data_IF_709641610650
#
_entry.id   IF_709641610650
#
_cell.length_a   1.000
_cell.length_b   1.000
_cell.length_c   1.000
_cell.angle_alpha   90.00
_cell.angle_beta   90.00
_cell.angle_gamma   90.00
#
_symmetry.space_group_name_H-M   'P 1'
#
loop_
_entity.id
_entity.type
_entity.pdbx_description
1 polymer ?
#
# COMPACT_ATOMS: atom_id res chain seq x y z
N UNK A 1 -9.98 12.63 -12.75
CA UNK A 1 -11.14 11.38 -12.70
C UNK A 1 -10.56 10.55 -11.56
N UNK A 2 -9.31 9.82 -11.22
CA UNK A 2 -8.47 9.28 -10.42
C UNK A 2 -9.07 9.54 -8.81
N UNK A 3 -8.56 11.66 -8.73
CA UNK A 3 -8.40 12.10 -8.12
C UNK A 3 -9.87 12.36 -7.14
N UNK A 4 -11.21 12.47 -7.70
CA UNK A 4 -12.30 12.69 -7.00
C UNK A 4 -13.07 11.18 -6.47
N UNK A 5 -12.22 9.91 -7.34
CA UNK A 5 -12.74 8.81 -6.82
C UNK A 5 -11.74 8.21 -5.10
N UNK A 6 -10.53 8.68 -5.57
CA UNK A 6 -10.10 8.66 -4.38
C UNK A 6 -10.53 9.53 -2.87
N UNK A 7 -11.15 10.53 -3.20
CA UNK A 7 -11.56 11.38 -2.47
C UNK A 7 -13.41 11.15 -2.02
N UNK A 8 -13.63 10.28 -3.02
CA UNK A 8 -15.18 9.82 -1.92
C UNK A 8 -15.08 8.50 -1.24
N UNK A 9 -13.48 7.23 -1.82
CA UNK A 9 -13.53 6.70 -0.64
C UNK A 9 -12.96 6.86 0.44
N UNK A 10 -12.27 8.13 0.29
CA UNK A 10 -11.35 8.46 1.56
C UNK A 10 -12.72 9.48 2.46
N UNK A 11 -13.68 10.03 2.00
CA UNK A 11 -14.84 10.36 2.82
C UNK A 11 -16.12 9.58 3.53
N UNK A 12 -15.60 8.14 3.08
CA UNK A 12 -16.34 6.94 3.32
C UNK A 12 -15.61 6.42 4.64
N UNK A 13 -14.78 6.41 4.22
CA UNK A 13 -13.88 5.79 5.41
C UNK A 13 -14.25 6.78 6.75
N UNK A 14 -13.81 7.73 5.95
CA UNK A 14 -13.94 8.83 7.47
C UNK A 14 -15.44 8.62 8.37
N UNK A 15 -16.65 8.44 7.35
CA UNK A 15 -17.98 8.41 7.81
C UNK A 15 -18.00 7.50 8.44
N UNK A 16 -17.75 6.09 8.08
CA UNK A 16 -17.90 4.99 8.75
C UNK A 16 -16.67 5.09 10.30
N UNK A 17 -16.00 5.68 10.57
CA UNK A 17 -15.14 5.80 11.77
C UNK A 17 -15.77 6.54 12.48
N UNK A 18 -16.39 7.84 11.86
CA UNK A 18 -17.35 8.78 12.72
C UNK A 18 -18.41 8.21 13.35
N UNK A 19 -19.32 7.10 12.10
CA UNK A 19 -20.67 6.38 13.02
C UNK A 19 -20.34 5.39 14.03
N UNK A 20 -19.42 5.16 13.69
CA UNK A 20 -18.65 4.04 14.95
C UNK A 20 -18.27 4.68 16.23
N UNK A 21 -17.96 5.91 16.33
CA UNK A 21 -17.28 6.77 17.29
C UNK A 21 -18.37 6.96 17.58
N UNK A 22 -19.23 8.05 16.88
CA UNK A 22 -20.36 8.14 17.46
C UNK A 22 -21.71 7.22 18.05
N UNK A 23 -21.54 5.96 17.46
CA UNK A 23 -22.47 4.40 17.96
C UNK A 23 -22.26 4.02 19.19
N UNK A 24 -20.66 4.18 19.37
CA UNK A 24 -20.31 3.53 20.67
C UNK A 24 -20.44 4.69 21.77
N UNK A 25 -19.75 5.97 21.26
CA UNK A 25 -20.02 6.80 22.36
C UNK A 25 -21.74 6.99 23.00
N UNK A 26 -22.64 7.02 21.89
CA UNK A 26 -23.95 7.22 22.34
C UNK A 26 -24.31 5.90 23.32
N UNK A 27 -24.27 4.54 22.84
CA UNK A 27 -24.37 3.44 24.03
C UNK A 27 -23.32 3.48 24.86
N UNK A 28 -22.48 3.73 25.19
CA UNK A 28 -21.61 4.09 26.32
C UNK A 28 -22.55 4.98 27.29
N UNK A 29 -23.32 6.11 26.77
CA UNK A 29 -23.76 7.39 27.48
C UNK A 29 -25.15 6.98 27.99
N UNK A 30 -25.56 5.79 27.10
CA UNK A 30 -27.35 5.47 27.59
C UNK A 30 -27.51 4.48 28.10
N UNK A 31 -26.63 3.45 27.98
CA UNK A 31 -26.89 1.96 28.67
C UNK A 31 -26.02 1.80 29.98
N UNK A 32 -25.14 2.75 30.16
CA UNK A 32 -24.32 2.73 31.45
C UNK A 32 -24.89 3.32 32.62
N UNK A 33 -26.24 3.37 32.86
CA UNK A 33 -26.78 3.95 34.02
C UNK A 33 -26.91 2.74 35.34
N UNK A 34 -27.52 1.75 34.78
CA UNK A 34 -28.59 0.40 34.72
C UNK A 34 -27.50 -0.82 34.98
N UNK A 35 -26.39 -1.13 34.15
CA UNK A 35 -25.35 -2.18 34.20
C UNK A 35 -24.17 -2.06 34.04
N UNK A 36 -23.81 -2.20 35.17
CA UNK A 36 -22.29 -2.00 35.35
C UNK A 36 -20.84 -3.21 34.35
N UNK A 37 -21.77 -3.91 34.29
CA UNK A 37 -21.57 -5.34 33.12
C UNK A 37 -21.03 -4.72 31.73
N UNK A 38 -22.06 -3.75 31.20
CA UNK A 38 -22.35 -3.36 29.68
C UNK A 38 -20.91 -2.07 29.55
N UNK A 39 -20.71 -0.97 30.60
CA UNK A 39 -19.39 -0.65 30.25
C UNK A 39 -18.28 -1.02 29.59
N UNK A 40 -18.26 -2.37 30.26
CA UNK A 40 -16.89 -2.60 29.85
C UNK A 40 -16.81 -3.38 28.22
N UNK A 41 -17.87 -3.68 28.14
CA UNK A 41 -17.87 -4.24 26.63
C UNK A 41 -18.07 -3.02 25.81
N UNK A 42 -18.42 -2.12 25.91
CA UNK A 42 -18.87 -0.88 24.73
C UNK A 42 -16.91 -0.03 25.15
N UNK A 43 -16.49 -0.42 26.04
CA UNK A 43 -15.00 -0.14 26.29
C UNK A 43 -14.03 -0.66 25.43
N UNK A 44 -14.29 -1.86 25.18
CA UNK A 44 -13.46 -2.28 23.78
C UNK A 44 -13.89 -2.11 22.88
N UNK A 45 -14.70 -2.24 22.41
CA UNK A 45 -15.16 -1.69 21.43
C UNK A 45 -14.47 -0.33 20.45
N UNK A 46 -14.12 1.04 21.35
CA UNK A 46 -13.19 1.88 20.95
C UNK A 46 -11.95 1.73 20.01
N UNK A 47 -11.19 0.34 20.91
CA UNK A 47 -10.24 0.43 19.80
C UNK A 47 -10.28 -0.17 18.31
N UNK A 48 -11.60 -0.76 17.83
CA UNK A 48 -11.85 -0.65 16.52
C UNK A 48 -11.83 0.23 15.57
N UNK A 49 -12.20 1.07 15.88
CA UNK A 49 -12.37 2.22 14.71
C UNK A 49 -10.79 3.06 15.34
N UNK A 50 -10.28 3.26 16.43
CA UNK A 50 -8.68 3.33 16.44
C UNK A 50 -8.26 2.62 15.12
N UNK A 51 -8.30 1.00 15.64
CA UNK A 51 -7.38 0.86 14.98
C UNK A 51 -7.38 0.49 13.21
N UNK A 52 -8.65 0.60 13.15
CA UNK A 52 -9.15 0.84 11.88
C UNK A 52 -9.06 2.28 10.88
N UNK A 53 -8.55 3.46 12.04
CA UNK A 53 -8.41 4.47 11.41
C UNK A 53 -6.36 4.50 11.17
N UNK A 54 -5.98 3.67 12.29
CA UNK A 54 -4.53 3.47 12.05
C UNK A 54 -4.18 3.01 10.84
N UNK A 55 -4.97 1.93 10.28
CA UNK A 55 -4.41 1.00 8.82
C UNK A 55 -5.23 2.11 8.00
N UNK A 56 -6.44 2.68 7.91
CA UNK A 56 -6.14 3.53 6.59
C UNK A 56 -5.45 4.58 6.78
N UNK A 57 -4.94 5.57 7.63
CA UNK A 57 -4.88 6.98 7.96
C UNK A 57 -3.33 7.62 8.41
N UNK A 58 -3.26 5.83 8.90
CA UNK A 58 -1.71 6.54 9.37
C UNK A 58 -1.41 6.79 11.50
N UNK A 59 -0.91 7.32 11.81
CA UNK A 59 -0.64 7.62 12.66
C UNK A 59 -1.49 9.02 12.97
N UNK A 60 -1.82 9.72 12.02
CA UNK A 60 -2.32 11.00 12.21
C UNK A 60 -3.53 10.85 12.13
N UNK A 61 -4.39 9.23 11.45
CA UNK A 61 -5.84 9.57 11.66
C UNK A 61 -6.45 8.76 13.16
N UNK A 62 -5.45 7.88 13.19
CA UNK A 62 -5.36 7.12 14.91
C UNK A 62 -5.66 8.18 15.37
N UNK A 63 -4.62 8.93 15.92
CA UNK A 63 -4.21 10.18 16.69
C UNK A 63 -5.84 11.27 16.80
N UNK A 64 -6.28 11.63 15.66
CA UNK A 64 -7.32 12.29 15.65
C UNK A 64 -8.38 11.95 16.03
N UNK A 65 -8.99 10.20 15.85
CA UNK A 65 -9.59 9.48 16.53
C UNK A 65 -9.39 9.09 17.83
N UNK A 66 -8.14 8.63 18.59
CA UNK A 66 -8.22 8.51 19.77
C UNK A 66 -8.20 9.66 20.73
N UNK A 67 -7.98 10.96 20.21
CA UNK A 67 -8.37 12.24 20.78
C UNK A 67 -9.36 12.54 20.86
N UNK A 68 -10.66 12.34 20.06
CA UNK A 68 -11.96 12.60 19.90
C UNK A 68 -12.89 11.81 20.56
N UNK A 69 -12.64 10.30 20.71
CA UNK A 69 -12.63 9.69 22.03
C UNK A 69 -12.66 10.09 23.75
N UNK A 70 -11.23 10.24 23.18
CA UNK A 70 -10.47 10.84 24.47
C UNK A 70 -11.53 11.77 24.79
N UNK A 71 -12.05 13.01 24.24
CA UNK A 71 -12.76 14.15 24.27
C UNK A 71 -13.92 13.88 24.48
N UNK A 72 -14.94 13.01 24.55
CA UNK A 72 -16.17 12.28 24.45
C UNK A 72 -16.49 11.63 25.88
N UNK A 73 -15.61 10.80 25.92
CA UNK A 73 -15.63 10.18 27.22
C UNK A 73 -14.43 11.10 28.57
N UNK A 74 -13.99 11.54 28.30
CA UNK A 74 -12.94 12.35 29.33
C UNK A 74 -14.56 13.26 30.18
N UNK A 75 -15.10 14.03 29.02
CA UNK A 75 -16.49 15.12 29.62
C UNK A 75 -17.22 14.13 30.07
N UNK A 76 -17.54 12.95 29.90
CA UNK A 76 -18.53 12.18 30.62
C UNK A 76 -17.86 11.92 31.90
N UNK A 77 -16.56 11.34 32.14
CA UNK A 77 -16.24 10.96 33.46
C UNK A 77 -16.10 12.43 34.23
N UNK A 78 -15.63 13.98 34.07
CA UNK A 78 -15.87 14.78 34.44
C UNK A 78 -17.09 14.82 35.65
N UNK A 79 -18.12 14.84 35.20
CA UNK A 79 -19.34 14.73 35.41
C UNK A 79 -20.10 13.55 36.78
N UNK A 80 -18.73 12.51 36.21
CA UNK A 80 -19.09 11.45 37.31
C UNK A 80 -17.88 11.12 38.04
N UNK A 81 -17.03 11.93 38.19
CA UNK A 81 -15.68 11.81 39.11
C UNK A 81 -16.11 11.51 40.72
N UNK A 82 -15.68 10.38 40.95
CA UNK A 82 -15.72 10.41 42.91
C UNK A 82 -14.45 10.23 43.19
N UNK A 83 -13.80 10.90 43.28
CA UNK A 83 -12.16 11.11 43.98
C UNK A 83 -11.26 9.82 44.01
N UNK A 84 -11.00 9.69 42.62
CA UNK A 84 -9.97 8.67 42.49
C UNK A 84 -10.71 7.40 43.02
N UNK A 85 -11.41 6.68 42.68
CA UNK A 85 -12.30 5.52 43.09
C UNK A 85 -11.72 4.30 41.91
N UNK A 86 -11.74 2.75 42.06
CA UNK A 86 -11.49 2.28 41.39
C UNK A 86 -11.66 2.72 40.15
N UNK A 87 -13.31 2.51 39.66
CA UNK A 87 -13.58 3.00 38.25
C UNK A 87 -13.14 4.30 37.52
N UNK A 88 -12.53 5.01 38.72
CA UNK A 88 -12.15 6.61 38.23
C UNK A 88 -11.00 6.25 37.62
N UNK A 89 -10.13 5.27 37.95
CA UNK A 89 -8.38 4.26 37.64
C UNK A 89 -9.25 3.68 36.47
N UNK A 90 -10.37 2.89 36.68
CA UNK A 90 -10.22 2.54 35.20
C UNK A 90 -10.32 3.16 33.92
N UNK A 91 -10.92 4.41 34.05
CA UNK A 91 -11.09 5.48 33.07
C UNK A 91 -10.07 6.06 32.55
N UNK A 92 -9.00 6.60 33.50
CA UNK A 92 -8.03 7.14 32.95
C UNK A 92 -6.83 6.05 32.64
N UNK A 93 -7.04 4.76 32.82
CA UNK A 93 -5.87 3.49 32.36
C UNK A 93 -6.61 3.23 30.74
N UNK A 94 -7.69 3.46 30.66
CA UNK A 94 -8.29 2.90 28.66
C UNK A 94 -7.76 4.00 28.47
N UNK A 95 -8.30 5.67 28.51
CA UNK A 95 -7.90 6.76 28.19
C UNK A 95 -6.30 6.55 27.77
N UNK A 96 -5.69 6.43 28.58
CA UNK A 96 -4.09 5.59 27.86
C UNK A 96 -3.86 4.75 27.00
N UNK A 97 -4.58 4.22 27.03
CA UNK A 97 -4.70 2.46 26.85
C UNK A 97 -5.16 2.78 24.90
N UNK A 98 -6.12 3.45 24.92
CA UNK A 98 -6.60 4.15 23.46
C UNK A 98 -5.65 4.89 22.98
N UNK A 99 -5.01 5.50 23.53
CA UNK A 99 -3.58 6.68 23.12
C UNK A 99 -2.23 5.95 22.65
N UNK A 100 -1.95 4.98 23.30
CA UNK A 100 -0.61 4.10 23.79
C UNK A 100 -1.43 3.46 22.29
N UNK A 101 -2.35 3.06 22.12
CA UNK A 101 -2.72 1.70 21.46
C UNK A 101 -2.75 2.73 19.71
N UNK A 102 -3.45 3.44 19.48
CA UNK A 102 -3.20 4.91 18.37
C UNK A 102 -1.80 5.04 18.01
N UNK A 103 -0.65 5.72 18.89
CA UNK A 103 0.21 5.62 18.65
C UNK A 103 0.98 4.84 17.97
N UNK A 104 1.11 2.86 18.95
CA UNK A 104 1.84 2.26 18.34
C UNK A 104 1.34 2.01 17.20
N UNK A 105 -0.04 1.60 17.20
CA UNK A 105 -0.30 0.99 15.38
C UNK A 105 -0.31 2.12 14.27
N UNK A 106 -0.11 3.56 15.04
CA UNK A 106 -0.83 4.49 13.83
C UNK A 106 1.33 4.46 13.27
N UNK A 107 1.59 4.34 14.06
CA UNK A 107 3.22 4.43 13.88
C UNK A 107 3.93 3.32 12.91
N UNK A 108 3.93 2.29 13.64
CA UNK A 108 4.07 1.09 12.63
C UNK A 108 3.35 1.25 11.36
N UNK A 109 2.18 1.12 11.17
CA UNK A 109 1.54 1.26 9.68
C UNK A 109 2.25 2.43 8.95
N UNK A 110 2.77 3.67 9.58
CA UNK A 110 3.59 4.37 8.67
C UNK A 110 4.84 3.85 7.99
N UNK A 111 5.44 3.46 9.53
CA UNK A 111 6.79 2.84 9.22
C UNK A 111 6.78 1.46 7.62
N UNK A 112 5.99 0.64 8.41
CA UNK A 112 5.42 -0.48 6.99
C UNK A 112 5.10 0.15 5.64
N UNK A 113 4.48 1.25 5.43
CA UNK A 113 4.12 1.75 4.23
C UNK A 113 5.60 2.39 4.03
N UNK A 114 6.58 3.33 4.73
CA UNK A 114 7.98 3.88 4.07
C UNK A 114 8.04 3.12 3.77
N UNK A 115 8.71 1.71 4.21
CA UNK A 115 9.76 0.48 3.80
C UNK A 115 8.87 0.06 2.84
N UNK A 116 7.92 -0.21 2.36
CA UNK A 116 7.40 -0.39 1.31
C UNK A 116 7.56 0.25 0.12
N UNK A 117 7.60 1.30 0.27
CA UNK A 117 7.83 2.78 -0.94
C UNK A 117 9.57 2.82 -1.08
N UNK A 118 10.28 2.81 0.07
CA UNK A 118 11.59 2.94 0.06
C UNK A 118 12.41 1.48 -1.20
N UNK A 119 11.96 0.03 -0.54
CA UNK A 119 11.91 -1.07 -1.01
C UNK A 119 11.15 -1.38 -2.83
N UNK A 120 9.81 -0.38 -3.41
CA UNK A 120 9.77 -0.24 -4.78
C UNK A 120 10.45 0.32 -4.99
N UNK A 121 11.18 1.82 -4.45
CA UNK A 121 12.12 2.81 -5.09
C UNK A 121 13.55 2.45 -5.31
N UNK A 122 13.73 1.71 -4.65
CA UNK A 122 15.14 0.74 -4.95
C UNK A 122 15.08 0.17 -5.73
N UNK A 123 13.93 -1.01 -6.13
CA UNK A 123 13.71 -1.94 -7.22
C UNK A 123 13.48 -1.32 -8.52
N UNK A 124 12.58 -0.03 -8.45
CA UNK A 124 12.42 0.88 -9.99
C UNK A 124 13.81 1.07 -9.92
N UNK A 125 14.93 1.84 -9.29
CA UNK A 125 16.00 2.27 -9.83
C UNK A 125 17.05 1.35 -10.61
N UNK A 126 16.99 0.45 -9.59
CA UNK A 126 17.63 -0.40 -9.90
C UNK A 126 17.44 -0.91 -11.26
N UNK A 127 15.69 -1.55 -11.76
CA UNK A 127 15.23 -2.04 -12.83
C UNK A 127 15.82 -1.02 -14.12
N UNK A 128 15.58 0.43 -13.68
CA UNK A 128 15.59 1.56 -14.78
C UNK A 128 17.80 1.09 -15.55
N UNK A 129 18.08 1.64 -14.22
CA UNK A 129 19.62 1.50 -14.10
C UNK A 129 20.10 -0.20 -14.95
N UNK A 130 19.65 -1.07 -14.83
CA UNK A 130 20.04 -2.51 -16.12
C UNK A 130 19.46 -2.30 -17.18
N UNK A 131 17.89 -1.69 -17.19
CA UNK A 131 17.48 -1.69 -18.50
C UNK A 131 18.54 -0.57 -19.48
N UNK A 132 18.72 0.59 -18.58
CA UNK A 132 19.27 1.36 -19.60
C UNK A 132 21.29 0.74 -19.97
N UNK A 133 21.83 0.11 -19.08
CA UNK A 133 22.85 -0.40 -19.32
C UNK A 133 22.98 -1.56 -20.36
N UNK A 134 21.96 -2.55 -20.44
CA UNK A 134 21.42 -3.43 -21.53
C UNK A 134 21.05 -3.36 -22.22
N UNK A 135 20.56 -1.87 -22.91
CA UNK A 135 19.91 -1.28 -24.15
C UNK A 135 21.05 -1.01 -25.04
N UNK A 136 22.33 -0.37 -24.09
CA UNK A 136 23.39 -0.09 -25.04
C UNK A 136 24.00 -0.82 -25.53
N UNK A 137 24.30 -2.14 -24.80
CA UNK A 137 25.35 -3.40 -25.86
C UNK A 137 24.43 -4.01 -26.96
N UNK A 138 22.82 -4.26 -26.35
CA UNK A 138 21.70 -4.76 -27.45
C UNK A 138 21.68 -4.03 -28.47
N UNK A 139 21.66 -2.22 -28.70
CA UNK A 139 22.25 -1.49 -29.75
C UNK A 139 22.93 -1.88 -31.05
N UNK A 140 24.71 -2.19 -30.08
CA UNK A 140 25.41 -2.07 -30.65
C UNK A 140 25.44 -3.49 -31.29
N UNK A 141 24.55 -5.13 -30.81
CA UNK A 141 24.51 -6.11 -31.12
C UNK A 141 23.41 -6.14 -32.39
N UNK A 142 22.46 -5.42 -32.48
CA UNK A 142 21.21 -4.96 -33.56
C UNK A 142 21.77 -4.36 -34.38
N UNK A 143 22.50 -3.35 -34.13
CA UNK A 143 23.38 -2.28 -35.35
C UNK A 143 24.61 -2.91 -36.12
N UNK A 144 24.92 -4.15 -35.19
CA UNK A 144 26.23 -5.08 -36.49
C UNK A 144 25.54 -6.30 -37.07
N UNK A 145 24.45 -6.52 -37.30
CA UNK A 145 23.41 -8.07 -37.27
C UNK A 145 22.64 -6.84 -38.57
N UNK A 146 22.08 -5.42 -37.96
CA UNK A 146 21.75 -4.93 -39.39
C UNK A 146 22.89 -4.36 -40.51
N UNK A 147 23.93 -4.23 -40.13
CA UNK A 147 25.31 -4.17 -41.07
C UNK A 147 25.12 -5.26 -41.88
N UNK A 148 25.68 -6.50 -41.14
CA UNK A 148 26.15 -7.48 -42.02
C UNK A 148 25.26 -8.25 -42.93
N UNK A 149 23.72 -7.95 -42.62
CA UNK A 149 22.56 -8.35 -43.51
C UNK A 149 22.36 -7.67 -44.17
N UNK A 150 22.86 -6.36 -44.45
CA UNK A 150 22.78 -5.38 -45.61
C UNK A 150 24.08 -6.11 -46.18
N UNK A 151 24.67 -6.79 -46.21
CA UNK A 151 26.46 -7.35 -47.12
C UNK A 151 25.59 -8.58 -48.63
N UNK A 152 24.44 -9.06 -48.10
CA UNK A 152 23.45 -10.23 -48.58
C UNK A 152 22.57 -10.05 -49.20
N UNK A 153 22.42 -11.12 -50.30
CA UNK A 153 21.04 -11.10 -50.96
C UNK A 153 19.51 -11.67 -50.19
N UNK A 154 18.52 -10.90 -50.16
CA UNK A 154 17.57 -11.48 -49.35
C UNK A 154 16.99 -12.84 -49.50
N UNK A 155 16.90 -13.56 -50.29
CA UNK A 155 16.87 -14.82 -50.81
C UNK A 155 17.73 -16.08 -49.87
N UNK A 156 19.37 -15.33 -49.61
CA UNK A 156 20.08 -16.27 -49.54
C UNK A 156 20.04 -16.51 -47.83
N UNK A 157 20.88 -17.74 -47.47
CA UNK A 157 20.64 -18.64 -46.33
C UNK A 157 21.10 -17.36 -44.91
N UNK A 158 22.29 -17.04 -45.08
CA UNK A 158 22.47 -16.37 -44.42
C UNK A 158 22.06 -15.03 -44.10
N UNK A 159 21.05 -14.03 -45.19
CA UNK A 159 20.19 -13.58 -44.82
C UNK A 159 19.42 -13.72 -43.92
N UNK A 160 18.11 -14.91 -43.99
CA UNK A 160 17.57 -15.70 -43.46
C UNK A 160 18.00 -15.56 -41.90
N UNK A 161 19.34 -16.22 -41.83
CA UNK A 161 20.01 -16.56 -40.00
C UNK A 161 20.38 -15.16 -39.45
N UNK A 162 20.55 -14.02 -39.90
CA UNK A 162 20.81 -12.98 -39.97
C UNK A 162 19.43 -12.26 -39.31
N UNK A 163 18.26 -12.35 -39.73
CA UNK A 163 17.19 -11.70 -39.49
C UNK A 163 16.42 -12.66 -38.15
N UNK A 164 16.63 -13.61 -38.05
CA UNK A 164 16.55 -14.89 -37.21
C UNK A 164 17.51 -13.63 -35.31
N UNK A 165 18.26 -13.90 -35.52
CA UNK A 165 19.06 -13.04 -34.45
C UNK A 165 18.69 -11.67 -34.24
N UNK A 166 18.75 -10.69 -35.70
CA UNK A 166 17.37 -9.88 -35.25
C UNK A 166 16.36 -9.56 -34.29
N UNK A 167 15.72 -10.64 -35.40
CA UNK A 167 14.59 -11.08 -33.99
C UNK A 167 14.77 -11.08 -32.27
N UNK A 168 15.27 -12.17 -32.45
CA UNK A 168 15.66 -12.29 -31.22
C UNK A 168 16.50 -10.98 -30.22
N UNK A 169 17.02 -10.78 -30.77
CA UNK A 169 17.58 -9.06 -30.26
C UNK A 169 16.24 -8.27 -29.76
N UNK A 170 15.69 -8.70 -30.84
CA UNK A 170 14.18 -7.42 -30.51
C UNK A 170 13.61 -7.51 -29.77
N UNK A 171 13.01 -9.26 -29.28
CA UNK A 171 12.78 -9.70 -28.48
C UNK A 171 13.22 -9.41 -27.16
N UNK A 172 14.40 -9.59 -26.44
CA UNK A 172 15.27 -9.13 -25.59
C UNK A 172 15.25 -7.45 -25.20
N UNK A 173 15.02 -6.64 -26.30
CA UNK A 173 14.61 -4.88 -26.25
C UNK A 173 13.94 -4.99 -25.46
N UNK A 174 12.20 -5.57 -25.88
CA UNK A 174 11.19 -5.72 -25.38
C UNK A 174 11.21 -6.09 -23.97
N UNK A 175 11.77 -6.83 -23.57
CA UNK A 175 11.88 -7.57 -22.45
C UNK A 175 12.36 -6.73 -21.22
N UNK A 176 13.80 -6.42 -21.68
CA UNK A 176 14.57 -4.77 -21.30
C UNK A 176 13.43 -3.54 -20.63
N UNK A 177 12.58 -3.18 -21.99
CA UNK A 177 11.96 -2.14 -21.80
C UNK A 177 10.79 -2.55 -20.39
N UNK A 178 10.22 -3.84 -20.38
CA UNK A 178 9.40 -3.92 -19.22
C UNK A 178 9.89 -3.86 -17.93
N UNK A 179 11.10 -4.20 -18.00
CA UNK A 179 11.91 -4.45 -16.89
C UNK A 179 12.16 -2.87 -16.43
N UNK A 180 12.80 -2.18 -16.67
CA UNK A 180 13.37 -0.43 -16.80
C UNK A 180 11.87 0.38 -16.71
N UNK A 181 10.65 -0.28 -16.70
CA UNK A 181 9.33 0.31 -16.44
C UNK A 181 8.71 -0.22 -15.37
N UNK A 182 9.09 -0.95 -14.34
CA UNK A 182 8.31 -1.55 -13.36
C UNK A 182 7.66 -0.39 -12.76
N UNK A 183 6.23 -0.16 -12.15
CA UNK A 183 6.01 0.35 -11.52
C UNK A 183 5.42 -0.06 -10.15
N UNK A 184 5.15 -1.09 -9.98
CA UNK A 184 4.74 -1.88 -8.91
C UNK A 184 5.34 -3.64 -8.68
N UNK A 185 5.37 -4.45 -8.07
CA UNK A 185 6.01 -5.75 -8.22
C UNK A 185 4.95 -7.01 -8.07
N UNK A 186 4.12 -7.50 -9.44
CA UNK A 186 3.39 -8.29 -9.15
C UNK A 186 3.95 -9.78 -9.33
N UNK A 187 3.81 -10.57 -8.73
CA UNK A 187 4.32 -12.46 -8.43
C UNK A 187 3.72 -13.22 -8.98
N UNK A 188 3.87 -14.21 -9.71
CA UNK A 188 2.98 -15.44 -9.97
C UNK A 188 3.90 -16.35 -9.26
N UNK A 189 3.50 -17.34 -9.13
CA UNK A 189 4.04 -19.19 -9.16
C UNK A 189 4.59 -19.77 -10.07
N UNK A 190 5.57 -20.02 -10.13
CA UNK A 190 6.47 -20.51 -11.16
C UNK A 190 6.82 -22.35 -11.33
N UNK A 191 6.43 -22.81 -9.98
CA UNK A 191 6.65 -24.60 -9.78
C UNK A 191 6.47 -24.66 -8.74
N UNK A 192 5.48 -24.14 -7.56
CA UNK A 192 5.43 -24.16 -6.25
C UNK A 192 6.05 -23.77 -5.32
N UNK A 193 7.36 -23.61 -5.51
CA UNK A 193 8.39 -23.60 -4.47
C UNK A 193 9.08 -21.84 -4.68
N UNK A 194 8.72 -21.70 -5.64
CA UNK A 194 9.47 -20.11 -5.92
C UNK A 194 8.74 -19.20 -6.88
N UNK A 195 8.04 -17.80 -6.62
CA UNK A 195 7.73 -16.98 -7.29
C UNK A 195 8.79 -16.09 -8.53
N UNK A 196 8.29 -15.64 -9.02
CA UNK A 196 8.96 -15.04 -10.17
C UNK A 196 8.35 -13.72 -10.55
N UNK A 197 8.97 -12.43 -10.69
CA UNK A 197 8.18 -11.15 -11.16
C UNK A 197 7.63 -11.64 -12.38
N UNK A 198 6.12 -10.82 -12.51
CA UNK A 198 5.18 -10.67 -13.80
C UNK A 198 5.04 -9.61 -14.21
N UNK A 199 6.56 -9.13 -15.56
CA UNK A 199 6.93 -8.15 -15.99
C UNK A 199 5.53 -7.62 -16.80
N UNK A 200 4.92 -8.39 -17.51
CA UNK A 200 3.57 -7.62 -18.03
C UNK A 200 2.49 -7.18 -16.96
N UNK A 201 2.41 -7.53 -15.50
CA UNK A 201 1.61 -6.85 -14.92
C UNK A 201 2.33 -5.81 -14.11
N UNK A 202 3.78 -6.09 -13.85
CA UNK A 202 4.66 -4.82 -13.17
C UNK A 202 4.78 -3.85 -13.88
N UNK A 203 4.91 -3.91 -15.23
CA UNK A 203 5.26 -2.95 -16.16
C UNK A 203 3.96 -2.21 -16.70
N UNK A 204 3.92 -1.07 -16.27
CA UNK A 204 2.64 -0.11 -17.29
C UNK A 204 2.39 -0.98 -18.68
N UNK A 205 1.63 -1.24 -18.99
CA UNK A 205 0.79 -1.64 -20.20
C UNK A 205 0.35 -0.76 -20.83
N UNK A 206 1.00 -0.36 -21.36
CA UNK A 206 0.29 0.81 -22.82
C UNK A 206 1.03 0.38 -24.28
N UNK A 207 2.03 -0.76 -23.80
CA UNK A 207 2.27 -1.04 -25.35
C UNK A 207 1.57 -2.49 -25.63
N UNK A 208 0.47 -2.24 -25.99
CA UNK A 208 -0.28 -3.24 -26.95
C UNK A 208 0.69 -2.73 -28.63
N UNK A 209 0.89 -4.06 -29.10
CA UNK A 209 1.52 -3.93 -30.22
C UNK A 209 0.26 -2.86 -30.75
N UNK A 210 0.93 -1.70 -31.79
CA UNK A 210 0.28 -1.26 -32.74
C UNK A 210 0.44 -2.64 -34.15
N UNK A 211 -0.99 -3.13 -34.02
CA UNK A 211 -1.18 -3.86 -35.40
C UNK A 211 -0.61 -3.46 -36.66
#
# INVERSE_FOLDING_TARGET
MKTTAKRYENMQKILIIGVMVLSISGMHMLLSHDFPKTHVVARELYFLPVILSAFWFGLRGALITSLSITAFYFTYSIFHWQGFSTDDLDRLLEIVFFNAVAIITGFLQDRQRAHAREKLESIKALAATVGHEINSPLFVAMGNVELLQDDFEEDSETYSELAGIRVSLKEIKVLVKKISRIEEVVTRDYDGTSKIVDLGKSSNSMDQPVN
#
